data_IF_196429075057
#
_entry.id   IF_196429075057
#
_cell.length_a   1.000
_cell.length_b   1.000
_cell.length_c   1.000
_cell.angle_alpha   90.00
_cell.angle_beta   90.00
_cell.angle_gamma   90.00
#
_symmetry.space_group_name_H-M   'P 1'
#
loop_
_entity.id
_entity.type
_entity.pdbx_description
1 polymer ?
#
# COMPACT_ATOMS: atom_id res chain seq x y z
N UNK A 1 1.52 10.66 -26.18
CA UNK A 1 2.40 9.97 -25.17
C UNK A 1 2.47 9.90 -24.05
N UNK A 2 1.57 11.20 -23.49
CA UNK A 2 1.14 11.56 -21.79
C UNK A 2 -0.03 10.68 -21.47
N UNK A 3 -1.30 10.86 -22.87
CA UNK A 3 -2.50 9.90 -22.81
C UNK A 3 -1.95 8.65 -22.48
N UNK A 4 -1.37 8.11 -22.74
CA UNK A 4 -0.53 6.03 -22.91
C UNK A 4 0.10 6.02 -21.57
N UNK A 5 0.46 6.94 -21.03
CA UNK A 5 1.20 7.28 -19.41
C UNK A 5 -0.03 7.38 -18.19
N UNK A 6 -0.48 8.27 -18.98
CA UNK A 6 -1.93 8.13 -17.96
C UNK A 6 -2.69 7.19 -17.75
N UNK A 7 -3.69 6.54 -18.71
CA UNK A 7 -3.89 5.54 -18.88
C UNK A 7 -3.08 3.90 -18.26
N UNK A 8 -1.64 4.25 -19.20
CA UNK A 8 -1.31 2.99 -17.48
C UNK A 8 -1.00 2.99 -16.20
N UNK A 9 -0.95 4.46 -15.84
CA UNK A 9 -1.12 4.79 -14.33
C UNK A 9 -2.81 4.24 -13.82
N UNK A 10 -3.34 4.49 -13.81
CA UNK A 10 -4.97 4.42 -13.75
C UNK A 10 -5.30 3.01 -13.66
N UNK A 11 -5.03 2.55 -14.52
CA UNK A 11 -4.99 0.53 -15.01
C UNK A 11 -4.42 0.59 -13.50
N UNK A 12 -3.28 1.10 -13.38
CA UNK A 12 -2.04 0.44 -11.79
C UNK A 12 -2.75 0.44 -10.81
N UNK A 13 -3.72 1.95 -10.51
CA UNK A 13 -4.36 2.12 -9.52
C UNK A 13 -5.40 1.30 -8.69
N UNK A 14 -5.93 1.11 -10.76
CA UNK A 14 -7.46 0.42 -10.46
C UNK A 14 -6.91 -1.25 -10.11
N UNK A 15 -5.97 -1.67 -10.36
CA UNK A 15 -5.56 -2.99 -10.63
C UNK A 15 -5.15 -3.18 -8.99
N UNK A 16 -4.35 -2.65 -8.23
CA UNK A 16 -4.05 -2.26 -7.21
C UNK A 16 -4.80 -2.26 -6.23
N UNK A 17 -6.34 -1.20 -6.45
CA UNK A 17 -7.32 -1.53 -5.53
C UNK A 17 -8.24 -2.67 -5.43
N UNK A 18 -8.88 -3.02 -6.94
CA UNK A 18 -9.07 -4.40 -7.03
C UNK A 18 -8.05 -5.67 -6.35
N UNK A 19 -7.14 -6.08 -6.08
CA UNK A 19 -6.18 -7.18 -6.03
C UNK A 19 -6.18 -6.88 -4.16
N UNK A 20 -6.28 -5.73 -4.04
CA UNK A 20 -6.56 -5.36 -3.03
C UNK A 20 -7.82 -5.19 -2.27
N UNK A 21 -9.08 -5.51 -2.84
CA UNK A 21 -10.42 -5.43 -2.63
C UNK A 21 -10.37 -6.97 -2.28
N UNK A 22 -9.86 -7.83 -3.33
CA UNK A 22 -9.98 -9.50 -3.68
C UNK A 22 -9.33 -10.32 -1.66
N UNK A 23 -8.20 -9.33 -1.91
CA UNK A 23 -7.17 -9.38 -0.40
C UNK A 23 -8.33 -9.38 0.62
N UNK A 24 -8.90 -8.34 1.32
CA UNK A 24 -9.79 -7.86 2.33
C UNK A 24 -10.58 -8.38 2.02
N UNK A 25 -11.75 -8.76 1.18
CA UNK A 25 -13.11 -9.52 1.27
C UNK A 25 -12.79 -10.83 1.73
N UNK A 26 -11.70 -11.74 1.32
CA UNK A 26 -11.38 -12.77 2.14
C UNK A 26 -11.03 -12.50 3.43
N UNK A 27 -10.62 -12.01 3.84
CA UNK A 27 -10.62 -11.39 5.15
C UNK A 27 -11.61 -11.18 5.73
N UNK A 28 -12.26 -10.52 5.10
CA UNK A 28 -13.70 -10.27 6.05
C UNK A 28 -14.83 -10.95 6.30
N UNK A 29 -14.99 -11.85 5.05
CA UNK A 29 -15.31 -13.53 4.75
C UNK A 29 -14.52 -14.29 6.29
N UNK A 30 -13.91 -14.24 7.15
CA UNK A 30 -13.20 -14.60 7.66
C UNK A 30 -13.33 -14.16 9.54
N UNK A 31 -13.97 -13.41 9.29
CA UNK A 31 -14.26 -12.53 10.46
C UNK A 31 -12.93 -11.94 11.04
N UNK A 32 -12.16 -11.60 9.86
CA UNK A 32 -10.69 -10.35 10.82
C UNK A 32 -11.00 -9.25 10.74
N UNK A 33 -10.05 -8.84 11.81
CA UNK A 33 -10.27 -7.36 12.26
C UNK A 33 -10.64 -6.42 10.69
N UNK A 34 -9.30 -6.35 10.14
CA UNK A 34 -8.99 -5.80 8.98
C UNK A 34 -9.89 -6.64 7.48
N UNK A 35 -11.00 -5.81 7.14
CA UNK A 35 -11.49 -6.19 6.34
C UNK A 35 -11.32 -5.28 4.76
N UNK A 36 -12.26 -5.44 3.91
CA UNK A 36 -12.01 -4.87 2.16
C UNK A 36 -11.67 -3.42 2.09
N UNK A 37 -12.67 -2.71 3.07
CA UNK A 37 -12.03 -1.10 3.01
C UNK A 37 -10.46 -0.93 3.38
N UNK A 38 -9.62 -1.65 3.99
CA UNK A 38 -8.63 -1.39 4.97
C UNK A 38 -7.39 -2.18 3.33
N UNK A 39 -7.77 -2.92 3.25
CA UNK A 39 -6.60 -4.05 2.52
C UNK A 39 -7.00 -2.67 0.68
N UNK A 40 -8.16 -2.44 0.46
CA UNK A 40 -8.23 -1.44 -0.77
C UNK A 40 -7.55 -0.04 -0.53
N UNK A 41 -8.07 0.63 0.64
CA UNK A 41 -7.08 1.83 0.33
C UNK A 41 -5.63 2.00 0.54
N UNK A 42 -5.18 1.41 1.38
CA UNK A 42 -3.56 0.71 1.73
C UNK A 42 -3.11 0.12 0.18
N UNK A 43 -3.65 -0.81 -0.86
CA UNK A 43 -3.33 -1.29 -1.91
C UNK A 43 -3.16 0.40 -2.98
N UNK A 44 -4.58 0.58 -3.27
CA UNK A 44 -4.58 2.27 -3.83
C UNK A 44 -3.58 3.36 -3.53
N UNK A 45 -3.38 3.41 -2.08
CA UNK A 45 -2.74 4.49 -1.54
C UNK A 45 -1.24 4.14 -1.88
N UNK A 46 -0.86 3.03 -1.94
CA UNK A 46 0.43 2.90 -2.32
C UNK A 46 1.36 2.49 -3.37
N UNK A 47 0.18 2.65 -4.15
CA UNK A 47 0.12 2.41 -6.00
C UNK A 47 0.41 3.77 -5.98
N UNK A 48 -0.64 5.18 -5.56
CA UNK A 48 -0.90 6.16 -6.30
C UNK A 48 0.58 6.76 -5.96
N UNK A 49 1.02 6.41 -4.16
CA UNK A 49 2.48 7.23 -4.08
C UNK A 49 4.10 6.90 -4.92
N UNK A 50 3.58 5.70 -5.07
CA UNK A 50 5.31 5.09 -5.98
C UNK A 50 4.57 5.68 -7.55
N UNK A 51 3.69 5.56 -8.24
CA UNK A 51 3.99 6.02 -9.21
C UNK A 51 3.73 7.57 -8.88
N UNK A 52 3.27 8.63 -8.04
CA UNK A 52 4.07 10.15 -8.40
C UNK A 52 5.40 10.12 -7.99
N UNK A 53 6.08 8.98 -7.11
CA UNK A 53 7.57 8.87 -6.62
C UNK A 53 8.21 8.79 -7.86
N UNK A 54 7.98 7.93 -8.86
CA UNK A 54 7.87 7.67 -10.12
C UNK A 54 8.02 8.22 -11.59
N UNK A 55 6.61 9.49 -11.47
CA UNK A 55 6.75 10.10 -12.34
C UNK A 55 6.35 11.82 -12.41
N UNK A 56 6.05 11.86 -10.96
CA UNK A 56 5.53 12.89 -10.38
C UNK A 56 6.69 14.37 -10.60
N UNK A 57 8.01 13.73 -10.11
CA UNK A 57 9.55 14.64 -10.39
C UNK A 57 10.08 14.27 -11.22
N UNK A 58 9.83 14.06 -12.55
CA UNK A 58 11.03 13.80 -13.73
C UNK A 58 11.73 15.00 -14.57
N UNK A 59 11.16 16.10 -13.70
CA UNK A 59 11.74 17.19 -14.29
C UNK A 59 12.73 17.41 -13.39
N UNK A 60 13.27 16.75 -12.26
CA UNK A 60 14.53 17.19 -11.96
C UNK A 60 15.36 16.04 -12.00
N UNK A 61 15.04 15.16 -12.61
CA UNK A 61 16.16 13.82 -13.30
C UNK A 61 17.50 14.39 -13.39
N UNK A 62 18.27 13.89 -13.15
CA UNK A 62 19.62 14.28 -13.34
C UNK A 62 20.04 15.80 -12.08
N UNK A 63 19.50 16.36 -11.08
CA UNK A 63 19.43 16.83 -10.14
C UNK A 63 19.89 16.13 -9.08
N UNK A 64 21.40 16.76 -8.25
CA UNK A 64 21.95 16.93 -7.21
C UNK A 64 20.89 16.49 -6.10
N UNK A 65 20.30 14.91 -5.50
CA UNK A 65 19.88 14.73 -4.72
C UNK A 65 18.42 14.16 -4.87
N UNK A 66 18.04 13.87 -6.57
CA UNK A 66 17.54 13.21 -6.87
C UNK A 66 16.91 11.79 -7.11
N UNK A 67 16.28 11.22 -5.84
CA UNK A 67 16.13 10.20 -5.64
C UNK A 67 14.41 9.64 -5.63
N UNK A 68 14.12 9.21 -6.80
CA UNK A 68 12.66 8.53 -6.95
C UNK A 68 12.10 7.53 -6.35
N UNK A 69 12.83 6.60 -5.64
CA UNK A 69 12.88 5.60 -4.63
C UNK A 69 12.22 6.36 -3.04
N UNK A 70 12.43 7.55 -2.82
CA UNK A 70 12.45 8.14 -1.61
C UNK A 70 10.91 8.15 -1.05
N UNK A 71 9.57 8.70 -1.69
CA UNK A 71 8.60 8.69 -1.38
C UNK A 71 7.62 7.12 -1.05
N UNK A 72 8.48 6.09 -2.22
CA UNK A 72 7.88 4.83 -2.33
C UNK A 72 8.48 4.02 -0.49
N UNK A 73 9.80 4.58 -0.40
CA UNK A 73 10.33 3.88 0.62
C UNK A 73 9.67 4.41 1.99
N UNK A 74 9.35 5.16 1.81
CA UNK A 74 8.24 5.98 3.63
C UNK A 74 6.97 5.11 3.48
N UNK A 75 5.97 4.77 2.26
CA UNK A 75 5.03 3.87 2.22
C UNK A 75 5.64 2.80 3.30
N UNK A 76 7.05 1.59 3.19
CA UNK A 76 7.04 0.69 3.94
C UNK A 76 7.13 0.68 5.52
N UNK A 77 7.77 2.05 5.99
CA UNK A 77 8.06 2.68 7.06
C UNK A 77 6.39 2.90 7.78
N UNK A 78 5.56 3.71 7.08
CA UNK A 78 4.14 4.08 7.21
C UNK A 78 3.64 2.75 7.58
N UNK A 79 3.34 1.52 6.66
CA UNK A 79 2.63 0.81 7.10
C UNK A 79 3.11 0.52 8.53
N UNK A 80 4.52 0.08 8.64
CA UNK A 80 4.80 -0.19 9.62
C UNK A 80 4.36 -0.10 11.01
N UNK A 81 3.92 1.37 10.74
CA UNK A 81 3.22 2.19 12.63
C UNK A 81 2.02 1.49 12.90
N UNK A 82 1.17 1.08 11.02
CA UNK A 82 -0.23 0.76 10.82
C UNK A 82 0.10 -0.46 11.94
N UNK A 83 0.82 -1.60 11.31
CA UNK A 83 1.13 -2.83 12.36
C UNK A 83 1.25 -2.75 13.51
N UNK A 84 1.95 -1.85 13.74
CA UNK A 84 2.37 -1.58 15.48
C UNK A 84 0.38 -1.61 16.11
N UNK A 85 0.15 -0.83 15.89
CA UNK A 85 -1.07 -0.26 15.87
C UNK A 85 -2.47 -1.72 15.74
N UNK A 86 -2.05 -2.45 15.16
CA UNK A 86 -2.71 -3.54 14.80
C UNK A 86 -2.41 -4.88 15.96
N UNK A 87 -1.20 -4.67 16.17
CA UNK A 87 -1.03 -5.87 16.97
C UNK A 87 -1.11 -5.59 18.64
N UNK A 88 -1.69 -6.53 19.75
CA UNK A 88 -2.22 -6.17 20.93
C UNK A 88 -1.78 -7.70 21.72
N UNK A 89 -1.50 -7.27 22.73
CA UNK A 89 -1.09 -8.53 24.03
C UNK A 89 -1.93 -8.52 24.63
N UNK A 90 -2.49 -9.44 24.87
CA UNK A 90 -3.82 -10.66 26.17
C UNK A 90 -3.48 -11.10 26.54
N UNK A 91 -3.82 -11.76 27.90
CA UNK A 91 -3.60 -12.95 28.45
C UNK A 91 -2.45 -13.78 28.21
N UNK A 92 -0.93 -13.68 28.45
CA UNK A 92 -0.20 -14.27 27.42
C UNK A 92 0.06 -14.52 25.75
N UNK A 93 -1.21 -14.10 25.28
CA UNK A 93 -1.46 -14.15 24.07
C UNK A 93 -1.73 -13.13 23.02
N UNK A 94 -0.65 -13.10 21.68
CA UNK A 94 -0.53 -12.14 20.57
C UNK A 94 -1.57 -12.66 19.62
N UNK A 95 -2.20 -11.17 19.31
CA UNK A 95 -3.42 -11.69 18.76
C UNK A 95 -2.71 -9.72 17.48
N UNK A 96 -3.55 -10.08 16.04
CA UNK A 96 -3.30 -9.09 14.84
C UNK A 96 -1.72 -9.45 14.12
N UNK A 97 -1.25 -10.34 14.87
CA UNK A 97 -0.17 -10.55 13.85
C UNK A 97 -0.04 -10.88 12.10
N UNK A 98 -0.76 -11.87 12.08
CA UNK A 98 -1.25 -12.27 10.45
C UNK A 98 -1.90 -11.10 9.65
N UNK A 99 -2.78 -10.48 10.59
CA UNK A 99 -3.55 -8.63 9.83
C UNK A 99 -2.61 -7.83 9.66
N UNK A 100 -1.51 -7.76 10.77
CA UNK A 100 -0.13 -6.64 10.43
C UNK A 100 0.60 -6.94 9.30
N UNK A 101 0.85 -7.98 8.97
CA UNK A 101 1.75 -8.50 8.14
C UNK A 101 0.74 -8.42 6.48
N UNK A 102 -0.03 -9.44 6.99
CA UNK A 102 -0.86 -9.05 5.36
C UNK A 102 -1.45 -7.83 5.10
N UNK A 103 -1.57 -6.55 5.92
CA UNK A 103 -2.05 -4.97 5.76
C UNK A 103 -0.62 -4.72 4.67
N UNK A 104 0.69 -5.57 5.31
CA UNK A 104 1.96 -5.17 5.16
C UNK A 104 1.85 -5.36 3.78
N UNK A 105 2.07 -6.59 3.16
CA UNK A 105 2.04 -6.86 2.16
C UNK A 105 1.34 -6.60 1.02
N UNK A 106 -0.16 -5.84 1.34
CA UNK A 106 -0.94 -5.23 0.88
C UNK A 106 -0.78 -3.96 0.02
N UNK A 107 0.61 -3.22 0.83
CA UNK A 107 0.84 -2.14 0.61
C UNK A 107 2.18 -2.32 -0.48
N UNK A 108 2.65 -3.24 -0.85
CA UNK A 108 3.60 -3.83 -1.80
C UNK A 108 2.78 -4.48 -3.66
N UNK A 109 1.47 -4.43 -3.33
CA UNK A 109 0.80 -4.55 -4.63
C UNK A 109 -0.01 -3.71 -5.38
#
# INVERSE_FOLDING_TARGET
MFDIILSSSLFQIFLAAVLGMVIGFERERMDKPAGLRTYALVSLGSALFTILSATGFKHFEGSVGYDPSRIASQIVVGIGFLGAGIIFFTKAKVRGLTTAAAVWVSAAI
#
